data_IF_910504199348
#
_entry.id   IF_910504199348
#
_cell.length_a   1.000
_cell.length_b   1.000
_cell.length_c   1.000
_cell.angle_alpha   90.00
_cell.angle_beta   90.00
_cell.angle_gamma   90.00
#
_symmetry.space_group_name_H-M   'P 1'
#
loop_
_entity.id
_entity.type
_entity.pdbx_description
1 polymer ?
#
# COMPACT_ATOMS: atom_id res chain seq x y z
N UNK A 1 3.55 -3.27 -5.00
CA UNK A 1 1.88 -3.74 -6.13
C UNK A 1 2.35 -4.65 -7.11
N UNK A 2 2.77 -5.65 -6.94
CA UNK A 2 3.13 -6.91 -7.80
C UNK A 2 2.20 -7.13 -8.83
N UNK A 3 0.85 -7.33 -8.97
CA UNK A 3 -0.17 -7.20 -9.76
C UNK A 3 -0.47 -6.07 -11.00
N UNK A 4 0.22 -4.51 -10.14
CA UNK A 4 0.38 -4.17 -11.83
C UNK A 4 1.39 -4.31 -12.17
N UNK A 5 2.47 -4.87 -11.89
CA UNK A 5 3.49 -5.16 -12.72
C UNK A 5 3.34 -6.65 -14.03
N UNK A 6 2.70 -7.33 -12.98
CA UNK A 6 1.95 -8.32 -14.15
C UNK A 6 1.42 -7.91 -15.13
N UNK A 7 0.59 -7.61 -14.95
CA UNK A 7 -0.16 -6.24 -16.64
C UNK A 7 0.82 -5.59 -16.99
N UNK A 8 1.60 -4.80 -16.77
CA UNK A 8 2.90 -4.38 -17.78
C UNK A 8 3.65 -5.33 -18.62
N UNK A 9 3.64 -6.34 -18.04
CA UNK A 9 4.61 -7.30 -18.68
C UNK A 9 3.38 -8.29 -19.75
N UNK A 10 2.49 -8.06 -19.82
CA UNK A 10 1.55 -8.65 -20.75
C UNK A 10 1.46 -7.74 -21.89
N UNK A 11 1.90 -6.65 -21.86
CA UNK A 11 1.94 -5.68 -22.88
C UNK A 11 2.70 -6.08 -23.64
N UNK A 12 2.98 -6.28 -25.16
CA UNK A 12 3.49 -6.95 -26.22
C UNK A 12 5.09 -6.02 -26.75
N UNK A 13 4.81 -4.75 -26.73
CA UNK A 13 5.49 -3.66 -26.94
C UNK A 13 5.57 -2.33 -25.99
N UNK A 14 7.11 -2.10 -25.74
CA UNK A 14 7.64 -1.01 -24.94
C UNK A 14 7.18 -0.08 -25.41
N UNK A 15 6.43 0.35 -26.43
CA UNK A 15 5.74 1.55 -27.17
C UNK A 15 4.63 1.69 -26.48
N UNK A 16 3.79 0.88 -26.45
CA UNK A 16 1.97 0.86 -26.23
C UNK A 16 2.07 0.49 -24.11
N UNK A 17 3.24 0.26 -23.89
CA UNK A 17 3.46 0.40 -22.60
C UNK A 17 3.74 2.04 -21.88
N UNK A 18 4.69 2.58 -22.59
CA UNK A 18 4.51 4.26 -22.21
C UNK A 18 3.47 5.13 -22.74
N UNK A 19 2.69 4.71 -23.57
CA UNK A 19 1.25 5.00 -23.85
C UNK A 19 0.57 5.09 -22.99
N UNK A 20 0.31 3.85 -22.33
CA UNK A 20 -1.15 3.06 -21.40
C UNK A 20 -0.20 3.92 -20.14
N UNK A 21 0.76 4.09 -19.65
CA UNK A 21 1.67 4.75 -18.74
C UNK A 21 1.08 6.22 -18.33
N UNK A 22 1.03 7.23 -19.88
CA UNK A 22 0.69 8.47 -19.99
C UNK A 22 -0.47 9.02 -19.48
N UNK A 23 -1.40 7.52 -20.47
CA UNK A 23 -3.18 8.03 -20.20
C UNK A 23 -3.29 7.54 -18.50
N UNK A 24 -2.98 6.57 -17.77
CA UNK A 24 -2.91 6.70 -16.54
C UNK A 24 -2.45 7.44 -15.73
N UNK A 25 -1.51 7.98 -15.73
CA UNK A 25 -0.97 9.55 -15.63
C UNK A 25 -1.87 10.20 -15.53
N UNK A 26 -2.44 10.87 -16.89
CA UNK A 26 -3.46 11.53 -17.16
C UNK A 26 -4.71 11.67 -16.34
N UNK A 27 -4.94 10.39 -16.40
CA UNK A 27 -6.04 9.78 -15.92
C UNK A 27 -6.49 10.32 -14.43
N UNK A 28 -5.73 9.96 -13.44
CA UNK A 28 -4.84 10.19 -12.08
C UNK A 28 -4.96 11.84 -11.88
N UNK A 29 -3.94 12.62 -12.68
CA UNK A 29 -4.09 13.71 -12.30
C UNK A 29 -4.85 14.81 -12.85
N UNK A 30 -5.81 14.25 -13.68
CA UNK A 30 -7.10 15.01 -14.36
C UNK A 30 -8.39 14.66 -12.85
N UNK A 31 -8.46 13.85 -12.38
CA UNK A 31 -9.19 12.83 -11.04
C UNK A 31 -8.36 13.50 -10.09
N UNK A 32 -7.13 13.89 -9.82
CA UNK A 32 -6.67 14.57 -8.55
C UNK A 32 -7.24 15.94 -8.64
N UNK A 33 -7.06 16.58 -9.64
CA UNK A 33 -7.65 18.09 -10.19
C UNK A 33 -9.22 18.23 -9.46
N UNK A 34 -9.87 17.13 -9.76
CA UNK A 34 -10.93 17.00 -9.62
C UNK A 34 -12.04 16.82 -8.46
N UNK A 35 -10.87 16.20 -7.35
CA UNK A 35 -10.92 16.27 -6.51
C UNK A 35 -10.55 17.37 -5.45
N UNK A 36 -9.67 17.99 -5.74
CA UNK A 36 -9.13 18.84 -5.04
C UNK A 36 -10.35 20.46 -5.20
N UNK A 37 -10.85 20.45 -6.72
CA UNK A 37 -11.92 21.48 -6.92
C UNK A 37 -13.44 21.25 -6.26
N UNK A 38 -13.75 20.27 -6.12
CA UNK A 38 -14.70 19.46 -5.48
C UNK A 38 -15.04 19.58 -3.94
N UNK A 39 -13.40 19.40 -3.28
CA UNK A 39 -13.38 19.26 -2.01
C UNK A 39 -13.65 21.00 -1.47
N UNK A 40 -12.95 21.59 -2.14
CA UNK A 40 -12.93 23.41 -1.90
C UNK A 40 -14.49 23.62 -2.27
N UNK A 41 -15.02 22.98 -3.10
CA UNK A 41 -16.72 23.68 -3.23
C UNK A 41 -17.69 22.66 -2.46
N UNK A 42 -16.95 21.55 -1.65
CA UNK A 42 -18.15 21.38 -0.47
C UNK A 42 -17.72 22.12 0.63
N UNK A 43 -16.45 22.44 0.68
CA UNK A 43 -15.91 22.83 1.95
C UNK A 43 -16.89 24.77 2.01
N UNK A 44 -16.92 25.50 1.01
CA UNK A 44 -18.18 26.20 0.82
C UNK A 44 -19.09 26.12 1.20
N UNK A 45 -19.56 25.15 0.49
CA UNK A 45 -21.02 24.82 0.71
C UNK A 45 -21.62 24.35 2.19
N UNK A 46 -20.44 24.05 2.90
CA UNK A 46 -20.52 23.26 4.25
C UNK A 46 -20.62 24.23 5.28
N UNK A 47 -19.86 25.74 5.16
CA UNK A 47 -19.10 26.66 5.87
C UNK A 47 -20.71 27.48 6.50
N UNK A 48 -20.88 27.34 7.58
CA UNK A 48 -21.97 27.59 8.20
C UNK A 48 -22.73 27.11 8.17
N UNK A 49 -23.17 26.36 7.83
CA UNK A 49 -24.47 25.48 8.31
C UNK A 49 -24.46 24.66 9.87
N UNK A 50 -25.29 24.95 10.38
CA UNK A 50 -25.32 24.44 12.10
C UNK A 50 -25.15 22.82 11.81
N UNK A 51 -26.59 22.96 10.81
CA UNK A 51 -26.98 20.84 11.36
C UNK A 51 -26.34 20.20 10.67
N UNK A 52 -24.82 20.81 10.59
CA UNK A 52 -23.71 19.20 10.26
C UNK A 52 -22.87 19.24 11.44
N UNK A 53 -22.46 20.16 12.01
CA UNK A 53 -21.88 20.13 13.07
C UNK A 53 -23.04 19.56 14.64
N UNK A 54 -21.67 18.54 15.04
CA UNK A 54 -22.41 18.37 16.87
C UNK A 54 -22.29 19.36 17.63
N UNK A 55 -22.62 19.13 18.79
CA UNK A 55 -22.43 19.62 20.07
C UNK A 55 -21.20 20.11 20.54
N UNK A 56 -19.62 20.10 19.54
CA UNK A 56 -18.65 20.42 20.19
C UNK A 56 -18.28 21.30 18.86
N UNK A 57 -19.07 21.77 17.98
CA UNK A 57 -18.59 22.01 16.87
C UNK A 57 -18.05 21.18 15.52
N UNK A 58 -17.60 20.23 15.85
CA UNK A 58 -17.07 19.10 14.61
C UNK A 58 -18.05 18.59 13.64
N UNK A 59 -17.84 18.13 12.64
CA UNK A 59 -18.42 17.85 11.56
C UNK A 59 -19.22 16.30 12.09
N UNK A 60 -20.55 16.14 11.94
CA UNK A 60 -20.93 14.85 12.38
C UNK A 60 -21.20 13.90 11.70
N UNK A 61 -20.34 12.90 11.98
CA UNK A 61 -19.55 11.70 11.49
C UNK A 61 -18.44 11.52 10.89
N UNK A 62 -17.66 13.05 11.41
CA UNK A 62 -15.90 13.34 11.04
C UNK A 62 -16.00 13.60 9.78
N UNK A 63 -14.91 14.72 9.27
CA UNK A 63 -14.68 14.90 8.05
C UNK A 63 -14.25 13.92 6.99
N UNK A 64 -14.86 12.73 6.71
CA UNK A 64 -15.01 11.88 5.92
C UNK A 64 -16.85 11.96 5.42
N UNK A 65 -17.65 12.69 6.15
CA UNK A 65 -18.89 12.27 5.93
C UNK A 65 -19.44 13.83 5.16
N UNK A 66 -18.43 14.95 4.79
CA UNK A 66 -18.16 16.34 4.38
C UNK A 66 -19.06 15.84 2.71
N UNK A 67 -19.12 14.55 2.16
CA UNK A 67 -19.70 14.81 0.70
C UNK A 67 -21.13 13.84 1.04
N UNK A 68 -21.35 12.97 1.74
CA UNK A 68 -22.36 12.63 2.30
C UNK A 68 -23.69 14.13 2.60
N UNK A 69 -22.94 14.85 3.59
CA UNK A 69 -23.28 16.16 4.32
C UNK A 69 -23.93 17.23 3.07
N UNK A 70 -22.87 17.28 2.11
CA UNK A 70 -22.93 17.93 0.73
C UNK A 70 -24.49 17.09 -0.45
N UNK A 71 -24.12 16.26 -0.28
CA UNK A 71 -24.88 15.71 -1.03
C UNK A 71 -26.75 15.72 -0.94
N UNK A 72 -26.60 15.67 0.89
CA UNK A 72 -27.83 16.09 1.77
C UNK A 72 -29.03 17.28 1.27
N UNK A 73 -27.31 18.35 1.10
CA UNK A 73 -27.83 20.06 0.90
C UNK A 73 -28.61 20.06 -0.36
N UNK A 74 -28.03 19.66 -1.46
CA UNK A 74 -28.12 19.71 -2.74
C UNK A 74 -29.15 19.07 -3.33
N UNK A 75 -29.43 17.42 -2.86
CA UNK A 75 -30.14 16.93 -3.32
C UNK A 75 -31.23 16.20 -1.91
N UNK A 76 -31.14 16.80 -0.87
CA UNK A 76 -31.89 15.67 0.05
C UNK A 76 -31.73 14.65 0.36
N UNK A 77 -32.61 13.62 0.69
CA UNK A 77 -32.80 12.11 1.55
C UNK A 77 -32.29 11.03 0.35
N UNK A 78 -33.18 11.28 -1.17
CA UNK A 78 -32.61 10.95 -2.56
C UNK A 78 -31.28 11.26 -3.11
N UNK A 79 -30.51 12.19 -2.99
CA UNK A 79 -29.10 12.29 -3.49
C UNK A 79 -28.34 11.83 -2.25
N UNK A 80 -28.74 11.97 -0.85
CA UNK A 80 -27.81 11.12 0.47
C UNK A 80 -27.86 9.84 0.06
N UNK A 81 -29.14 9.29 -0.15
CA UNK A 81 -29.29 7.59 -0.20
C UNK A 81 -28.92 7.08 -1.52
N UNK A 82 -28.75 8.43 -2.68
CA UNK A 82 -27.95 7.85 -4.08
C UNK A 82 -26.62 7.42 -3.98
N UNK A 83 -25.99 8.92 -3.14
CA UNK A 83 -24.51 8.89 -2.60
C UNK A 83 -24.09 7.16 -1.86
N UNK A 84 -24.69 7.25 -0.52
CA UNK A 84 -24.61 5.93 -0.23
C UNK A 84 -24.60 4.63 -0.20
N UNK A 85 -25.48 4.53 -1.49
CA UNK A 85 -25.78 3.19 -2.17
C UNK A 85 -24.39 3.02 -3.25
N UNK A 86 -24.18 3.88 -3.94
CA UNK A 86 -22.76 4.09 -4.63
C UNK A 86 -21.59 3.96 -4.07
N UNK A 87 -21.54 5.05 -2.53
CA UNK A 87 -20.00 4.93 -1.90
C UNK A 87 -20.36 2.99 -1.25
N UNK A 88 -21.27 2.23 -0.78
CA UNK A 88 -21.08 0.76 -0.39
C UNK A 88 -21.23 -0.17 -1.13
N UNK A 89 -21.65 0.66 -2.51
CA UNK A 89 -21.27 -0.86 -3.82
C UNK A 89 -19.22 -0.46 -3.95
N UNK A 90 -19.05 0.52 -4.33
CA UNK A 90 -17.33 1.06 -4.54
C UNK A 90 -16.90 0.23 -3.37
N UNK A 91 -17.27 0.89 -2.30
CA UNK A 91 -16.40 0.16 -1.16
C UNK A 91 -16.37 -1.40 -1.00
N UNK A 92 -17.34 -2.06 -1.23
CA UNK A 92 -17.38 -3.73 -0.78
C UNK A 92 -17.14 -4.07 -2.25
N UNK A 93 -16.83 -3.71 -3.41
CA UNK A 93 -16.03 -3.86 -4.72
C UNK A 93 -14.32 -4.25 -4.57
N UNK A 94 -14.27 -3.11 -3.69
CA UNK A 94 -12.71 -2.77 -3.66
C UNK A 94 -12.24 -3.49 -2.51
N UNK A 95 -12.91 -3.54 -1.45
CA UNK A 95 -12.82 -4.55 0.07
C UNK A 95 -12.64 -5.80 -0.97
N UNK A 96 -13.69 -6.16 -1.32
CA UNK A 96 -13.50 -7.89 -1.81
C UNK A 96 -12.48 -8.28 -2.73
N UNK A 97 -12.02 -7.15 -3.55
CA UNK A 97 -10.73 -7.44 -3.91
C UNK A 97 -9.88 -7.94 -3.51
N UNK A 98 -9.45 -6.76 -2.60
CA UNK A 98 -8.19 -6.40 -1.88
C UNK A 98 -8.01 -7.66 -0.80
N UNK A 99 -9.07 -8.09 -0.11
CA UNK A 99 -8.78 -9.51 0.75
C UNK A 99 -8.69 -10.89 -0.29
N UNK A 100 -9.18 -11.22 -1.32
CA UNK A 100 -9.13 -11.72 -1.88
C UNK A 100 -7.45 -12.17 -2.55
N UNK A 101 -7.29 -10.46 -2.59
CA UNK A 101 -5.43 -10.58 -3.50
C UNK A 101 -4.93 -11.19 -2.12
N UNK A 102 -5.13 -10.32 -1.06
CA UNK A 102 -4.19 -10.38 -0.15
C UNK A 102 -4.33 -12.11 0.97
N UNK A 103 -5.51 -12.75 1.03
CA UNK A 103 -5.45 -14.17 0.96
C UNK A 103 -4.93 -15.40 0.14
N UNK A 104 -4.65 -14.85 -0.71
CA UNK A 104 -4.09 -15.66 -2.32
C UNK A 104 -2.69 -15.52 -1.53
N UNK A 105 -2.08 -14.25 -1.36
CA UNK A 105 -0.70 -13.97 -1.26
C UNK A 105 -0.53 -14.77 0.07
N UNK A 106 -0.87 -14.78 1.00
CA UNK A 106 -1.22 -15.72 2.31
C UNK A 106 -0.78 -17.03 2.56
N UNK A 107 -1.65 -17.75 1.73
CA UNK A 107 -2.06 -18.62 1.35
C UNK A 107 -0.70 -19.52 0.36
N UNK A 108 -0.42 -18.32 -0.47
CA UNK A 108 0.97 -18.74 -1.08
C UNK A 108 1.81 -18.94 -0.08
N UNK A 109 2.47 -17.85 0.57
CA UNK A 109 3.59 -17.53 0.66
C UNK A 109 3.55 -18.25 2.42
N UNK A 110 2.46 -18.51 3.20
CA UNK A 110 2.87 -18.78 4.27
C UNK A 110 2.05 -20.07 4.43
N UNK A 111 1.33 -20.96 3.13
CA UNK A 111 1.11 -21.98 3.78
C UNK A 111 1.81 -23.42 2.66
N UNK A 112 1.91 -23.05 1.49
CA UNK A 112 2.69 -23.19 0.60
C UNK A 112 4.41 -23.08 0.62
N UNK A 113 4.76 -22.39 0.92
CA UNK A 113 6.10 -21.65 1.00
C UNK A 113 6.87 -22.42 2.26
N UNK A 114 5.99 -21.74 3.64
CA UNK A 114 6.58 -22.02 4.83
C UNK A 114 5.98 -23.42 5.25
N UNK A 115 4.67 -23.60 5.71
CA UNK A 115 3.94 -24.93 6.37
C UNK A 115 4.58 -26.40 5.19
N UNK A 116 4.01 -26.36 4.11
CA UNK A 116 4.25 -27.68 3.26
C UNK A 116 5.82 -28.21 2.23
N UNK A 117 6.14 -26.95 2.20
CA UNK A 117 7.02 -27.51 1.51
C UNK A 117 7.10 -27.82 -0.40
N UNK A 118 5.98 -27.17 -0.55
CA UNK A 118 5.48 -27.93 -2.39
C UNK A 118 4.95 -28.80 -2.07
N UNK A 119 4.15 -29.49 -1.23
CA UNK A 119 2.87 -30.95 -1.77
C UNK A 119 2.17 -30.33 -0.47
N UNK A 120 1.29 -29.71 -1.76
CA UNK A 120 -0.30 -29.13 -1.11
C UNK A 120 -1.50 -29.77 -2.20
N UNK A 121 -2.55 -30.01 -1.57
CA UNK A 121 -3.21 -30.90 -2.19
C UNK A 121 -4.60 -29.80 -2.11
N UNK A 122 -4.78 -29.35 -3.78
CA UNK A 122 -5.56 -28.38 -4.03
C UNK A 122 -6.81 -27.96 -2.87
N UNK A 123 -7.55 -29.37 -3.14
CA UNK A 123 -8.63 -28.82 -2.00
C UNK A 123 -8.49 -27.84 -0.31
N UNK A 124 -7.33 -28.74 0.00
CA UNK A 124 -6.33 -28.06 1.27
C UNK A 124 -6.29 -26.35 0.76
N UNK A 125 -5.76 -26.16 0.10
CA UNK A 125 -5.36 -24.79 -0.40
C UNK A 125 -6.48 -23.89 -0.45
N UNK A 126 -7.10 -24.18 -1.13
CA UNK A 126 -8.28 -23.49 -1.17
C UNK A 126 -9.63 -22.95 -0.19
N UNK A 127 -9.29 -24.32 1.18
CA UNK A 127 -9.86 -24.42 2.21
C UNK A 127 -9.18 -23.31 3.42
N UNK A 128 -7.70 -23.10 2.97
CA UNK A 128 -6.54 -22.30 4.07
C UNK A 128 -6.41 -20.84 3.28
N UNK A 129 -7.04 -20.70 2.31
CA UNK A 129 -7.18 -19.09 1.77
C UNK A 129 -8.90 -18.93 1.86
N UNK A 130 -9.66 -19.28 2.25
CA UNK A 130 -11.22 -19.19 2.53
C UNK A 130 -11.29 -19.16 3.85
N UNK A 131 -10.32 -19.37 5.15
CA UNK A 131 -9.48 -19.37 6.17
C UNK A 131 -9.46 -17.92 6.45
N UNK A 132 -8.44 -17.80 5.47
CA UNK A 132 -7.69 -16.63 5.82
C UNK A 132 -8.24 -15.16 5.23
N UNK A 133 -9.13 -15.32 4.13
CA UNK A 133 -10.68 -14.12 4.13
C UNK A 133 -10.83 -14.05 5.28
N UNK A 134 -11.27 -15.34 6.04
CA UNK A 134 -12.50 -14.71 7.03
C UNK A 134 -12.00 -13.96 8.23
N UNK A 135 -10.48 -14.50 8.43
CA UNK A 135 -9.61 -14.31 9.17
C UNK A 135 -9.67 -12.60 9.26
N UNK A 136 -9.05 -12.53 8.20
CA UNK A 136 -8.17 -11.10 7.47
C UNK A 136 -9.73 -9.89 7.48
N UNK A 137 -10.70 -10.83 7.30
CA UNK A 137 -12.33 -9.52 7.28
C UNK A 137 -12.30 -9.33 8.31
N UNK A 138 -12.70 -10.32 9.47
CA UNK A 138 -12.83 -9.99 11.03
C UNK A 138 -11.99 -8.75 11.46
N UNK A 139 -10.15 -9.09 11.27
CA UNK A 139 -9.33 -8.79 11.79
C UNK A 139 -9.47 -7.18 11.20
N UNK A 140 -9.83 -6.50 10.04
CA UNK A 140 -10.03 -5.36 9.22
C UNK A 140 -11.67 -4.61 9.77
N UNK A 141 -12.51 -5.05 10.43
CA UNK A 141 -13.28 -4.97 10.74
C UNK A 141 -13.28 -4.70 12.12
N UNK A 142 -12.88 -5.21 13.19
CA UNK A 142 -12.30 -4.65 14.32
C UNK A 142 -11.49 -3.41 14.45
N UNK A 143 -10.18 -3.19 13.53
CA UNK A 143 -9.71 -2.15 13.43
C UNK A 143 -10.38 -1.13 12.98
N UNK A 144 -11.11 -0.99 12.23
CA UNK A 144 -11.79 -0.34 11.48
C UNK A 144 -12.68 0.65 12.51
N UNK A 145 -13.55 -0.19 13.77
CA UNK A 145 -14.00 -0.12 14.79
C UNK A 145 -13.10 0.76 15.77
N UNK A 146 -11.80 0.51 15.50
CA UNK A 146 -11.16 1.37 16.54
C UNK A 146 -11.03 2.35 15.92
N UNK A 147 -10.54 2.51 15.08
CA UNK A 147 -10.11 4.00 13.87
C UNK A 147 -11.38 4.91 13.47
N UNK A 148 -12.53 4.75 14.04
CA UNK A 148 -13.58 5.58 13.68
C UNK A 148 -13.77 6.66 14.14
N UNK A 149 -13.44 7.43 13.17
CA UNK A 149 -13.35 8.93 14.02
C UNK A 149 -12.11 9.73 12.92
N UNK A 150 -11.51 8.85 12.74
CA UNK A 150 -10.00 9.25 11.99
C UNK A 150 -10.28 9.74 10.57
N UNK A 151 -9.35 10.39 9.98
CA UNK A 151 -9.52 10.76 8.56
C UNK A 151 -8.86 9.58 7.79
N UNK A 152 -10.01 9.15 6.49
CA UNK A 152 -9.35 7.75 6.25
C UNK A 152 -8.53 8.30 5.43
N UNK A 153 -8.01 9.63 4.93
CA UNK A 153 -6.93 9.42 3.71
C UNK A 153 -5.87 9.85 4.96
N UNK A 154 -5.78 10.36 5.96
CA UNK A 154 -4.47 10.10 6.61
C UNK A 154 -4.11 8.50 7.59
N UNK A 155 -5.15 7.95 7.84
CA UNK A 155 -4.90 6.21 8.10
C UNK A 155 -4.32 5.75 6.53
N UNK A 156 -4.79 6.00 5.87
CA UNK A 156 -4.48 5.54 4.12
C UNK A 156 -2.25 5.93 4.05
N UNK A 157 -2.45 7.13 4.14
CA UNK A 157 -1.21 7.60 4.31
C UNK A 157 -0.24 6.88 5.11
N UNK A 158 -0.48 6.89 6.08
CA UNK A 158 0.03 6.04 7.48
C UNK A 158 0.21 4.26 6.62
N UNK A 159 -0.79 3.56 6.26
CA UNK A 159 -0.45 2.61 5.76
C UNK A 159 1.10 2.22 4.51
N UNK A 160 0.58 3.47 3.72
CA UNK A 160 1.34 3.11 2.33
C UNK A 160 2.73 3.98 3.20
N UNK A 161 3.02 4.51 4.38
CA UNK A 161 4.27 4.86 4.75
C UNK A 161 4.82 3.32 5.28
N UNK A 162 4.17 2.54 5.89
CA UNK A 162 4.51 1.31 6.37
C UNK A 162 5.29 0.53 5.18
N UNK A 163 4.17 0.58 3.92
CA UNK A 163 4.89 -0.16 2.82
C UNK A 163 5.81 0.39 2.11
N UNK A 164 5.86 1.49 2.07
CA UNK A 164 7.10 2.11 1.32
C UNK A 164 8.54 2.01 2.39
N UNK A 165 8.16 1.96 3.31
CA UNK A 165 9.63 1.78 4.52
C UNK A 165 10.01 0.42 3.75
N UNK A 166 8.98 -0.45 3.84
CA UNK A 166 9.91 -1.48 3.22
C UNK A 166 10.31 -1.91 1.80
N UNK A 167 9.05 -1.70 1.35
CA UNK A 167 9.51 -1.88 -0.49
C UNK A 167 10.49 -0.96 -1.00
N UNK A 168 9.96 0.53 -0.93
CA UNK A 168 11.25 1.27 -1.84
C UNK A 168 12.47 1.49 -1.39
N UNK A 169 13.16 1.25 -0.13
CA UNK A 169 14.37 1.28 -0.17
C UNK A 169 15.24 -0.36 -0.65
N UNK A 170 14.35 -1.18 -0.73
CA UNK A 170 14.61 -2.94 -1.35
C UNK A 170 14.57 -2.70 -2.49
N UNK A 171 13.74 -2.18 -2.79
CA UNK A 171 13.14 -2.16 -4.89
C UNK A 171 14.42 -1.14 -5.45
N UNK A 172 14.63 0.18 -5.10
CA UNK A 172 15.76 0.79 -5.28
C UNK A 172 17.50 0.62 -5.33
N UNK A 173 17.10 -0.12 -3.75
CA UNK A 173 18.76 -1.20 -3.79
C UNK A 173 19.00 -2.26 -4.99
N UNK A 174 18.02 -2.75 -4.90
CA UNK A 174 17.87 -3.96 -6.05
C UNK A 174 18.31 -3.39 -7.56
N UNK A 175 17.52 -2.32 -8.04
CA UNK A 175 17.31 -2.02 -9.59
C UNK A 175 18.60 -1.59 -9.64
N UNK A 176 19.03 -0.41 -8.64
CA UNK A 176 20.14 0.46 -8.99
C UNK A 176 21.37 0.50 -8.17
N UNK A 177 21.64 -0.39 -7.19
CA UNK A 177 22.79 -0.90 -6.71
C UNK A 177 23.60 -1.83 -6.99
N UNK A 178 24.39 -1.93 -7.89
CA UNK A 178 24.98 -3.54 -7.91
C UNK A 178 25.58 -4.44 -6.62
N UNK A 179 25.90 -3.19 -5.43
CA UNK A 179 26.46 -4.17 -4.30
C UNK A 179 25.20 -4.71 -3.52
N UNK A 180 24.07 -4.34 -3.65
CA UNK A 180 22.85 -4.81 -2.84
C UNK A 180 22.82 -6.41 -2.54
N UNK A 181 23.05 -7.21 -1.54
CA UNK A 181 22.80 -8.57 -0.84
C UNK A 181 21.44 -8.85 -0.60
N UNK A 182 20.84 -10.29 -0.55
CA UNK A 182 19.59 -10.64 -0.05
C UNK A 182 19.73 -10.47 1.59
N UNK A 183 20.84 -10.66 2.06
CA UNK A 183 20.16 -10.36 3.58
C UNK A 183 20.30 -9.12 4.23
N UNK A 184 21.10 -7.85 3.73
CA UNK A 184 21.08 -6.37 3.58
C UNK A 184 19.58 -6.12 3.22
N UNK A 185 18.85 -6.66 1.80
CA UNK A 185 17.73 -6.53 1.92
C UNK A 185 16.29 -7.00 2.18
N UNK A 186 16.90 -8.15 2.91
CA UNK A 186 16.09 -8.93 4.21
C UNK A 186 15.92 -8.14 5.40
N UNK A 187 17.22 -7.84 6.04
CA UNK A 187 17.39 -6.96 7.13
C UNK A 187 17.05 -5.57 7.46
N UNK A 188 17.48 -4.98 5.91
CA UNK A 188 16.54 -3.96 5.38
C UNK A 188 14.52 -3.65 5.84
N UNK A 189 14.76 -4.58 5.20
CA UNK A 189 12.93 -4.41 5.02
C UNK A 189 12.41 -4.88 6.39
N UNK A 190 12.88 -5.92 7.61
CA UNK A 190 12.25 -5.89 8.63
C UNK A 190 12.84 -4.97 9.83
N UNK A 191 13.85 -3.81 9.47
CA UNK A 191 14.21 -3.38 10.03
C UNK A 191 13.25 -2.05 9.92
N UNK A 192 12.92 -1.63 8.41
CA UNK A 192 11.88 -0.83 8.27
C UNK A 192 10.30 -0.79 8.24
N UNK A 193 10.37 -2.32 8.45
CA UNK A 193 8.67 -2.85 9.07
C UNK A 193 8.44 -2.47 10.32
N UNK A 194 9.65 -2.64 11.19
CA UNK A 194 9.84 -2.84 12.95
C UNK A 194 9.71 -1.04 13.15
N UNK A 195 10.42 -0.37 12.60
CA UNK A 195 10.58 0.97 12.96
C UNK A 195 9.17 1.86 12.72
N UNK A 196 8.68 1.41 10.97
CA UNK A 196 7.45 2.01 10.60
C UNK A 196 6.46 1.58 11.69
N UNK A 197 6.50 0.57 12.14
CA UNK A 197 5.02 -0.13 12.73
C UNK A 197 5.24 0.57 14.50
N UNK A 198 6.38 0.70 14.74
CA UNK A 198 6.78 1.27 16.16
C UNK A 198 6.80 2.60 15.99
N UNK A 199 7.02 3.00 15.27
CA UNK A 199 6.87 5.27 15.40
C UNK A 199 5.24 5.16 14.74
N UNK A 200 4.50 4.23 14.24
CA UNK A 200 3.32 4.04 13.77
C UNK A 200 2.11 4.31 15.10
N UNK A 201 2.71 3.41 15.69
CA UNK A 201 2.38 3.01 17.25
C UNK A 201 2.26 4.14 17.95
N UNK A 202 3.50 4.56 18.19
CA UNK A 202 3.80 6.13 19.07
C UNK A 202 3.14 7.06 18.83
N UNK A 203 2.31 7.19 17.42
CA UNK A 203 1.94 8.30 16.58
C UNK A 203 0.08 8.78 17.83
N UNK A 204 0.30 9.69 17.64
CA UNK A 204 -1.15 10.29 18.03
C UNK A 204 -2.26 9.75 17.30
N UNK A 205 -2.08 9.47 16.40
CA UNK A 205 -3.10 8.56 15.53
C UNK A 205 -3.66 7.13 16.00
N UNK A 206 -2.66 6.63 16.70
CA UNK A 206 -2.69 5.32 16.96
C UNK A 206 -2.95 5.03 18.34
N UNK A 207 -1.58 5.75 19.01
CA UNK A 207 -1.55 5.96 20.86
C UNK A 207 -2.72 7.20 21.21
N UNK A 208 -3.18 8.03 21.08
CA UNK A 208 -4.20 8.74 21.57
C UNK A 208 -5.91 8.25 20.81
N UNK A 209 -5.81 8.16 19.75
CA UNK A 209 -6.83 7.68 18.79
C UNK A 209 -7.26 6.42 18.87
N UNK A 210 -6.51 5.21 18.97
CA UNK A 210 -6.87 3.88 19.13
C UNK A 210 -7.07 3.69 20.56
N UNK A 211 -5.53 3.89 21.02
CA UNK A 211 -5.26 3.31 22.43
C UNK A 211 -5.54 4.08 23.80
N UNK A 212 -6.55 5.41 23.36
CA UNK A 212 -6.88 6.08 24.68
C UNK A 212 -5.86 6.58 25.40
N UNK A 213 -4.54 6.70 25.13
CA UNK A 213 -3.43 7.29 25.86
C UNK A 213 -2.71 8.35 25.68
N UNK A 214 -2.71 8.87 26.83
CA UNK A 214 -2.37 10.30 26.39
C UNK A 214 -0.96 10.51 26.24
N UNK A 215 -0.64 11.92 25.58
CA UNK A 215 0.65 12.50 25.29
C UNK A 215 1.57 11.20 24.24
N UNK A 216 1.20 10.82 23.42
CA UNK A 216 1.92 10.73 22.29
C UNK A 216 3.88 10.63 22.29
N UNK A 217 4.37 9.56 22.87
CA UNK A 217 5.78 9.75 22.92
C UNK A 217 6.47 10.24 21.43
N UNK A 218 5.85 10.10 20.35
CA UNK A 218 6.28 10.44 18.66
C UNK A 218 5.37 10.99 18.31
N UNK A 219 5.52 12.77 18.52
CA UNK A 219 4.75 13.33 18.04
C UNK A 219 4.20 13.80 16.56
N UNK A 220 5.24 13.52 15.67
CA UNK A 220 5.48 13.36 14.16
C UNK A 220 4.14 12.73 13.18
N UNK A 221 3.61 13.17 12.60
CA UNK A 221 2.37 12.87 11.62
C UNK A 221 3.06 11.94 10.50
N UNK A 222 4.11 11.79 9.98
CA UNK A 222 5.02 11.41 9.10
C UNK A 222 5.96 10.22 9.68
N UNK A 223 5.99 8.91 10.06
CA UNK A 223 7.13 8.36 10.41
C UNK A 223 7.97 7.58 9.58
N UNK A 224 7.54 7.77 8.07
CA UNK A 224 8.48 7.65 7.26
C UNK A 224 9.63 8.47 6.69
N UNK A 225 9.68 9.53 7.39
CA UNK A 225 10.89 9.98 7.03
C UNK A 225 12.16 9.65 7.90
N UNK A 226 11.87 8.80 9.20
CA UNK A 226 12.67 7.77 9.59
C UNK A 226 12.55 6.96 9.36
N UNK A 227 11.83 6.19 8.92
CA UNK A 227 11.69 4.62 8.71
C UNK A 227 12.33 3.80 7.26
N UNK A 228 11.98 5.08 6.43
CA UNK A 228 12.60 4.28 4.79
C UNK A 228 14.05 4.95 5.01
N UNK A 229 14.78 5.67 5.39
CA UNK A 229 16.06 6.32 5.60
C UNK A 229 16.73 5.00 6.54
N UNK A 230 16.01 4.47 7.94
CA UNK A 230 16.64 3.54 8.61
C UNK A 230 16.78 2.44 7.85
N UNK A 231 16.17 2.10 7.07
CA UNK A 231 15.76 0.52 6.90
C UNK A 231 16.97 1.02 5.50
N UNK A 232 17.00 2.03 4.42
CA UNK A 232 18.00 2.50 3.46
C UNK A 232 19.30 2.00 4.20
N UNK A 233 19.44 2.63 5.58
CA UNK A 233 21.15 2.90 6.26
C UNK A 233 21.74 1.00 6.39
N UNK A 234 20.44 0.34 7.06
CA UNK A 234 20.42 -1.36 7.13
C UNK A 234 20.93 -1.89 6.12
N UNK A 235 19.91 -1.60 4.66
CA UNK A 235 20.25 -2.15 3.48
C UNK A 235 21.58 -1.86 3.21
N UNK A 236 22.01 -1.08 3.01
CA UNK A 236 23.78 -0.16 2.84
C UNK A 236 24.86 -0.93 3.75
N UNK A 237 24.65 -0.88 4.75
CA UNK A 237 25.46 -1.02 5.88
C UNK A 237 25.69 -2.85 5.54
N UNK A 238 24.83 -3.58 5.81
CA UNK A 238 24.80 -5.14 5.72
C UNK A 238 25.29 -5.44 4.46
N UNK A 239 24.49 -4.96 3.01
CA UNK A 239 25.15 -5.28 1.98
C UNK A 239 26.75 -4.41 1.44
N UNK A 240 27.41 -3.89 2.26
CA UNK A 240 28.64 -3.75 2.25
C UNK A 240 29.22 -4.60 3.08
N UNK A 241 29.20 -5.19 4.26
CA UNK A 241 29.16 -6.00 4.92
C UNK A 241 29.17 -7.42 4.47
N UNK A 242 28.64 -7.90 3.75
CA UNK A 242 27.96 -8.89 3.54
C UNK A 242 29.37 -9.50 2.51
N UNK A 243 30.26 -10.53 2.34
CA UNK A 243 31.01 -11.25 1.74
C UNK A 243 30.51 -12.41 1.42
N UNK A 244 28.94 -13.23 1.86
CA UNK A 244 28.64 -14.22 1.42
C UNK A 244 28.84 -14.74 -0.33
N UNK A 245 28.99 -15.84 -0.05
CA UNK A 245 29.22 -16.36 -1.88
C UNK A 245 28.57 -16.01 -3.01
N UNK A 246 26.82 -16.00 -1.73
CA UNK A 246 25.78 -15.71 -2.75
C UNK A 246 25.37 -14.08 -3.28
N UNK A 247 26.12 -13.52 -2.16
CA UNK A 247 26.11 -11.55 -2.50
C UNK A 247 27.30 -11.35 -3.77
N UNK A 248 28.13 -12.49 -3.67
CA UNK A 248 29.04 -12.26 -4.93
C UNK A 248 28.46 -12.68 -6.24
N UNK A 249 28.06 -13.64 -6.30
CA UNK A 249 26.87 -14.56 -7.38
C UNK A 249 25.79 -13.54 -7.65
N UNK A 250 25.15 -12.80 -7.11
CA UNK A 250 24.12 -11.95 -7.33
C UNK A 250 24.89 -10.64 -7.79
N UNK A 251 26.23 -10.17 -7.69
CA UNK A 251 26.57 -9.41 -8.49
C UNK A 251 27.23 -9.56 -9.83
N UNK A 252 27.61 -10.68 -9.77
CA UNK A 252 27.67 -11.16 -11.34
C UNK A 252 26.47 -11.38 -12.16
N UNK A 253 25.45 -11.73 -11.51
CA UNK A 253 24.04 -12.06 -12.47
C UNK A 253 23.56 -10.43 -12.90
N UNK A 254 24.20 -9.84 -11.95
CA UNK A 254 23.24 -8.80 -12.16
C UNK A 254 24.28 -7.66 -13.48
N UNK A 255 25.35 -7.94 -13.12
CA UNK A 255 25.85 -7.63 -14.88
C UNK A 255 26.01 -8.03 -15.70
N UNK A 256 26.06 -9.27 -15.93
CA UNK A 256 25.21 -10.15 -17.15
C UNK A 256 23.95 -10.20 -17.19
N UNK A 257 22.94 -9.44 -16.55
CA UNK A 257 21.79 -8.91 -17.10
C UNK A 257 21.54 -7.24 -17.54
N UNK A 258 22.68 -6.38 -16.65
CA UNK A 258 23.00 -5.37 -17.12
C UNK A 258 23.17 -5.26 -18.47
N UNK A 259 23.68 -5.69 -19.31
CA UNK A 259 24.88 -5.89 -20.44
C UNK A 259 23.75 -5.74 -21.31
N UNK A 260 22.94 -7.14 -21.45
CA UNK A 260 21.87 -6.69 -22.34
C UNK A 260 20.84 -5.98 -22.37
N UNK A 261 20.47 -5.29 -20.98
CA UNK A 261 19.62 -4.11 -20.80
C UNK A 261 20.19 -3.03 -21.16
N UNK A 262 21.38 -2.66 -21.57
CA UNK A 262 21.77 -1.36 -21.48
C UNK A 262 21.80 -1.33 -23.11
N UNK A 263 22.90 -2.52 -23.97
CA UNK A 263 23.06 -2.46 -25.51
C UNK A 263 21.56 -3.20 -25.83
N UNK A 264 20.63 -3.20 -25.89
CA UNK A 264 19.80 -4.10 -26.34
C UNK A 264 19.71 -5.23 -26.95
N UNK A 265 18.98 -6.60 -26.93
CA UNK A 265 19.14 -7.81 -27.43
C UNK A 265 19.42 -7.60 -28.65
N UNK A 266 20.95 -8.02 -28.84
CA UNK A 266 21.37 -8.67 -30.29
C UNK A 266 21.20 -9.80 -29.79
N UNK A 267 19.95 -10.19 -30.90
CA UNK A 267 19.63 -11.84 -30.71
C UNK A 267 21.30 -12.65 -31.05
N UNK A 268 21.48 -13.51 -29.96
CA UNK A 268 22.06 -14.53 -29.72
C UNK A 268 21.42 -15.74 -30.35
N UNK A 269 21.33 -16.52 -31.02
CA UNK A 269 20.89 -17.55 -31.35
C UNK A 269 20.85 -18.71 -30.20
N UNK A 270 19.51 -18.99 -30.12
CA UNK A 270 19.11 -19.84 -29.37
C UNK A 270 20.37 -21.42 -29.26
N UNK A 271 20.95 -21.52 -28.40
CA UNK A 271 21.68 -23.29 -28.04
C UNK A 271 20.66 -23.53 -27.74
N UNK A 272 19.89 -24.84 -28.27
CA UNK A 272 19.22 -26.03 -28.27
C UNK A 272 20.45 -27.17 -27.41
N UNK A 273 20.60 -27.30 -26.04
CA UNK A 273 20.64 -28.74 -25.25
C UNK A 273 19.37 -28.76 -24.32
#
# INVERSE_FOLDING_TARGET
LPHLLMRFFTVPDARQARRSAVFATGYIVTFSLLLWITGLGIVVLLAGNTEILDGQGGMIGSTNMAIMHAARIIGGNVMLGFMASVAFATLLAVVCGLVLAAAAALAHDLYSGVYKRGRVDDRTEVRASRISVVALGVLAVALGMQFQGQNVAYLTALAFTVAASVNTPALVAALFWRGASARGLILGGWVGMVVSVALLALSPAVWEGALGLENAPFPWIYPGLFSIPAAALVIVVVSLADRSPEAMLGRRRYDELLAPSVLGRRDTPEIRH
#
